data_IF_103916792390
#
_entry.id   IF_103916792390
#
_cell.length_a   1.000
_cell.length_b   1.000
_cell.length_c   1.000
_cell.angle_alpha   90.00
_cell.angle_beta   90.00
_cell.angle_gamma   90.00
#
_symmetry.space_group_name_H-M   'P 1'
#
loop_
_entity.id
_entity.type
_entity.pdbx_description
1 polymer ?
#
# COMPACT_ATOMS: atom_id res chain seq x y z
N UNK A 1 -40.17 -9.75 17.00
CA UNK A 1 -40.71 -10.28 18.24
C UNK A 1 -39.81 -10.10 19.25
N UNK A 2 -40.08 -8.81 20.46
CA UNK A 2 -39.53 -7.89 21.42
C UNK A 2 -39.98 -6.83 21.66
N UNK A 3 -41.54 -7.17 22.48
CA UNK A 3 -41.95 -5.61 22.77
C UNK A 3 -41.81 -5.68 24.74
N UNK A 4 -40.28 -4.84 24.11
CA UNK A 4 -40.25 -4.10 25.50
C UNK A 4 -41.03 -3.05 26.73
N UNK A 5 -42.18 -3.58 26.99
CA UNK A 5 -42.89 -2.36 27.51
C UNK A 5 -41.92 -1.24 29.00
N UNK A 6 -41.92 -0.53 28.23
CA UNK A 6 -41.41 0.93 28.85
C UNK A 6 -42.84 1.21 29.81
N UNK A 7 -42.21 1.13 31.24
CA UNK A 7 -43.41 1.74 32.09
C UNK A 7 -42.85 3.11 32.88
N UNK A 8 -43.84 3.67 32.57
CA UNK A 8 -43.58 5.30 32.67
C UNK A 8 -43.46 5.84 34.08
N UNK A 9 -41.82 6.03 34.11
CA UNK A 9 -42.04 6.70 35.74
C UNK A 9 -42.75 8.18 36.18
N UNK A 10 -43.76 8.32 35.28
CA UNK A 10 -44.33 9.29 35.61
C UNK A 10 -46.03 8.94 36.53
N UNK A 11 -46.78 7.56 36.64
CA UNK A 11 -47.33 7.54 36.87
C UNK A 11 -47.02 6.58 38.37
N UNK A 12 -46.23 6.44 38.97
CA UNK A 12 -45.60 6.06 40.46
C UNK A 12 -45.46 7.56 41.08
N UNK A 13 -45.08 8.84 40.64
CA UNK A 13 -45.15 10.08 41.22
C UNK A 13 -46.35 10.12 41.74
N UNK A 14 -47.72 10.33 40.91
CA UNK A 14 -48.98 10.40 41.02
C UNK A 14 -49.72 9.99 41.86
N UNK A 15 -49.24 8.71 42.45
CA UNK A 15 -50.13 7.19 43.37
C UNK A 15 -49.53 7.62 44.62
N UNK A 16 -48.70 8.39 45.00
CA UNK A 16 -48.13 8.71 46.18
C UNK A 16 -49.03 10.30 46.69
N UNK A 17 -49.06 10.83 45.56
CA UNK A 17 -49.58 12.70 46.17
C UNK A 17 -51.36 12.01 46.48
N UNK A 18 -52.38 11.11 46.09
CA UNK A 18 -52.98 10.88 46.13
C UNK A 18 -53.62 10.49 47.50
N UNK A 19 -52.73 9.46 48.06
CA UNK A 19 -52.74 8.46 49.41
C UNK A 19 -52.51 9.77 50.70
N UNK A 20 -51.78 10.60 50.38
CA UNK A 20 -51.42 11.69 51.45
C UNK A 20 -52.70 12.49 51.87
N UNK A 21 -53.36 12.69 50.93
CA UNK A 21 -54.47 13.87 50.68
C UNK A 21 -55.60 13.09 51.43
N UNK A 22 -56.16 11.98 51.48
CA UNK A 22 -56.96 10.94 51.82
C UNK A 22 -57.13 10.42 53.46
N UNK A 23 -55.88 11.40 54.32
CA UNK A 23 -55.91 10.63 55.53
C UNK A 23 -55.94 12.22 56.85
N UNK A 24 -56.67 13.26 56.19
CA UNK A 24 -57.01 14.89 56.85
C UNK A 24 -57.60 15.26 56.64
N UNK A 25 -59.51 14.57 56.23
CA UNK A 25 -60.64 15.30 56.53
C UNK A 25 -61.88 13.78 57.61
N UNK A 26 -61.89 13.97 58.46
CA UNK A 26 -62.09 13.01 59.48
C UNK A 26 -61.85 13.43 60.72
N UNK A 27 -62.17 14.34 61.40
CA UNK A 27 -62.66 15.28 62.39
C UNK A 27 -63.72 15.61 62.55
N UNK A 28 -64.79 14.73 62.89
CA UNK A 28 -66.13 14.55 62.74
C UNK A 28 -65.98 15.59 64.46
N UNK A 29 -67.34 16.43 64.54
CA UNK A 29 -67.92 17.14 65.30
C UNK A 29 -68.89 16.24 66.41
N UNK A 30 -68.99 16.19 67.91
CA UNK A 30 -70.18 16.16 68.45
C UNK A 30 -70.66 17.20 68.99
N UNK A 31 -71.71 17.77 68.53
CA UNK A 31 -72.84 18.35 69.44
C UNK A 31 -73.49 17.35 70.20
N UNK A 32 -73.90 17.67 71.43
CA UNK A 32 -75.03 17.14 72.15
C UNK A 32 -74.91 17.61 73.49
N UNK A 33 -75.95 18.94 73.77
CA UNK A 33 -76.67 19.15 75.11
C UNK A 33 -76.40 18.04 76.02
N UNK A 34 -76.63 18.80 77.26
CA UNK A 34 -76.76 18.06 78.12
C UNK A 34 -76.43 19.12 79.63
N UNK A 35 -77.38 20.47 79.93
CA UNK A 35 -78.50 20.06 81.05
C UNK A 35 -77.80 20.84 82.34
N UNK A 36 -77.79 21.79 82.51
CA UNK A 36 -78.04 22.19 84.48
C UNK A 36 -77.67 21.43 85.42
N UNK A 37 -77.05 21.97 86.24
CA UNK A 37 -77.51 21.93 87.46
C UNK A 37 -76.43 22.36 88.78
N UNK A 38 -76.45 23.57 89.41
CA UNK A 38 -76.47 24.24 90.49
C UNK A 38 -76.31 23.63 91.51
N UNK A 39 -75.33 23.41 92.60
CA UNK A 39 -75.04 22.79 94.06
C UNK A 39 -74.49 21.48 94.31
N UNK A 40 -73.32 21.23 95.05
CA UNK A 40 -72.86 22.30 96.37
C UNK A 40 -71.51 21.81 96.71
N UNK A 41 -70.79 22.55 97.58
CA UNK A 41 -69.80 22.36 98.21
C UNK A 41 -69.32 20.88 99.01
N UNK A 42 -67.52 20.86 98.09
CA UNK A 42 -67.14 20.13 99.62
C UNK A 42 -65.24 20.56 99.22
N UNK A 43 -64.66 20.85 99.89
CA UNK A 43 -63.53 21.76 99.95
C UNK A 43 -62.42 20.56 99.71
N UNK A 44 -61.85 20.24 98.71
CA UNK A 44 -60.75 19.46 98.84
C UNK A 44 -59.44 20.69 98.83
N UNK A 45 -58.34 20.11 100.06
CA UNK A 45 -57.30 20.64 100.37
C UNK A 45 -56.39 21.81 99.20
N UNK A 46 -55.89 22.97 99.22
CA UNK A 46 -55.31 23.44 98.06
C UNK A 46 -53.99 23.30 97.64
N UNK A 47 -53.72 22.21 98.41
CA UNK A 47 -52.38 21.80 98.38
C UNK A 47 -52.17 20.51 97.64
N UNK A 48 -53.00 19.54 97.57
CA UNK A 48 -53.26 18.32 96.77
C UNK A 48 -53.70 19.17 95.29
N UNK A 49 -54.16 20.18 95.20
CA UNK A 49 -54.50 20.56 93.58
C UNK A 49 -53.27 20.96 93.08
N UNK A 50 -52.47 21.82 93.84
CA UNK A 50 -50.98 22.31 93.68
C UNK A 50 -49.92 21.55 93.58
N UNK A 51 -49.97 19.98 93.85
CA UNK A 51 -49.25 19.07 93.57
C UNK A 51 -49.80 18.39 92.04
N UNK A 52 -50.61 17.93 92.34
CA UNK A 52 -51.10 17.59 90.76
C UNK A 52 -51.23 18.35 89.74
N UNK A 53 -51.19 19.46 89.65
CA UNK A 53 -51.32 20.88 89.03
C UNK A 53 -49.39 20.63 88.41
N UNK A 54 -48.89 20.97 89.50
CA UNK A 54 -47.34 20.17 89.17
C UNK A 54 -46.58 18.98 88.54
N UNK A 55 -47.32 18.25 88.85
CA UNK A 55 -46.93 16.76 88.50
C UNK A 55 -47.78 16.76 86.86
N UNK A 56 -48.92 17.38 86.68
CA UNK A 56 -49.54 17.50 85.43
C UNK A 56 -48.60 17.97 84.46
N UNK A 57 -47.87 19.52 85.00
CA UNK A 57 -46.93 20.46 84.06
C UNK A 57 -45.85 19.90 83.86
N UNK A 58 -45.14 18.92 85.01
CA UNK A 58 -44.08 17.89 84.57
C UNK A 58 -44.11 17.02 83.64
N UNK A 59 -45.27 16.57 82.54
CA UNK A 59 -45.58 15.31 82.08
C UNK A 59 -45.75 16.25 81.06
N UNK A 60 -45.82 17.56 81.05
CA UNK A 60 -46.73 18.34 79.73
C UNK A 60 -45.41 18.76 79.03
N UNK A 61 -44.62 19.40 80.17
CA UNK A 61 -43.64 19.88 79.56
C UNK A 61 -42.55 18.49 79.37
N UNK A 62 -42.29 17.23 79.78
CA UNK A 62 -41.82 16.37 79.54
C UNK A 62 -42.16 15.59 77.91
N UNK A 63 -43.86 15.35 77.43
CA UNK A 63 -44.02 15.07 76.48
C UNK A 63 -43.86 16.71 75.26
N UNK A 64 -44.00 17.77 75.70
CA UNK A 64 -43.44 18.94 74.70
C UNK A 64 -41.88 18.44 74.47
N UNK A 65 -40.55 18.62 75.51
CA UNK A 65 -39.69 18.00 74.99
C UNK A 65 -39.75 17.09 73.39
N UNK A 66 -40.00 15.57 74.40
CA UNK A 66 -40.08 14.55 73.36
C UNK A 66 -40.76 15.25 72.09
N UNK A 67 -41.93 15.55 71.77
CA UNK A 67 -42.21 16.29 70.24
C UNK A 67 -41.57 17.13 70.00
N UNK A 68 -40.78 17.72 70.28
CA UNK A 68 -39.07 18.64 70.02
C UNK A 68 -37.68 17.66 69.29
N UNK A 69 -37.72 16.62 70.27
CA UNK A 69 -36.62 15.89 69.81
C UNK A 69 -37.18 15.04 68.62
N UNK A 70 -38.60 14.94 68.28
CA UNK A 70 -39.34 14.30 67.05
C UNK A 70 -39.38 15.14 65.77
N UNK A 71 -39.56 16.43 66.06
CA UNK A 71 -39.35 17.36 64.99
C UNK A 71 -38.03 17.97 64.72
N UNK A 72 -36.49 17.54 65.71
CA UNK A 72 -35.48 18.14 65.35
C UNK A 72 -34.89 16.57 64.37
N UNK A 73 -35.52 15.52 64.88
CA UNK A 73 -35.03 14.43 64.16
C UNK A 73 -35.65 14.34 62.63
N UNK A 74 -37.11 14.76 62.32
CA UNK A 74 -37.75 15.24 61.16
C UNK A 74 -36.80 16.06 60.30
N UNK A 75 -36.51 17.11 60.81
CA UNK A 75 -35.73 18.40 59.97
C UNK A 75 -34.26 17.63 59.96
N UNK A 76 -33.82 16.88 60.64
CA UNK A 76 -32.47 15.84 60.09
C UNK A 76 -32.81 15.00 59.24
N UNK A 77 -34.13 14.44 58.98
CA UNK A 77 -34.20 13.68 57.61
C UNK A 77 -35.05 14.25 56.44
N UNK A 78 -35.14 14.94 56.55
CA UNK A 78 -35.68 15.81 55.24
C UNK A 78 -34.46 16.60 54.82
N UNK A 79 -33.36 16.96 55.67
CA UNK A 79 -32.24 17.27 55.20
C UNK A 79 -31.22 16.66 54.59
N UNK A 80 -31.48 15.48 55.29
CA UNK A 80 -30.69 14.20 54.29
C UNK A 80 -31.10 13.37 52.84
N UNK A 81 -32.67 13.46 53.15
CA UNK A 81 -33.38 13.21 51.75
C UNK A 81 -32.88 13.91 50.74
N UNK A 82 -33.10 15.70 50.95
CA UNK A 82 -32.59 17.02 49.85
C UNK A 82 -31.23 16.59 49.94
N UNK A 83 -30.14 16.13 50.56
CA UNK A 83 -28.86 15.80 50.20
C UNK A 83 -28.75 14.82 49.18
N UNK A 84 -29.30 13.60 49.88
CA UNK A 84 -29.39 12.22 48.64
C UNK A 84 -30.08 12.66 46.87
N UNK A 85 -30.99 13.21 47.13
CA UNK A 85 -31.51 13.87 45.62
C UNK A 85 -30.47 14.80 45.16
N UNK A 86 -29.79 15.81 45.88
CA UNK A 86 -28.26 16.51 45.17
C UNK A 86 -27.62 15.59 44.58
N UNK A 87 -27.30 14.25 45.13
CA UNK A 87 -26.45 13.64 44.90
C UNK A 87 -26.91 12.60 43.88
N UNK A 88 -28.21 12.04 43.59
CA UNK A 88 -28.89 11.24 42.43
C UNK A 88 -28.67 12.36 41.15
N UNK A 89 -29.03 13.40 41.46
CA UNK A 89 -28.81 14.41 40.00
C UNK A 89 -27.76 14.48 39.44
N UNK A 90 -26.60 14.70 40.58
CA UNK A 90 -24.96 14.93 40.24
C UNK A 90 -24.71 13.38 39.20
N UNK A 91 -24.90 12.52 39.95
CA UNK A 91 -24.82 10.99 39.32
C UNK A 91 -25.48 10.76 37.90
N UNK A 92 -26.52 11.27 38.14
CA UNK A 92 -27.64 11.51 36.56
C UNK A 92 -26.78 12.45 35.72
N UNK A 93 -26.45 13.27 35.81
CA UNK A 93 -25.52 14.57 35.07
C UNK A 93 -24.42 13.72 34.42
N UNK A 94 -23.57 13.35 35.68
CA UNK A 94 -22.32 12.65 34.86
C UNK A 94 -22.64 11.16 34.14
N UNK A 95 -23.81 10.53 34.44
CA UNK A 95 -24.01 9.37 33.31
C UNK A 95 -24.19 10.34 32.61
N UNK A 96 -25.19 11.18 32.38
CA UNK A 96 -25.11 11.48 30.52
C UNK A 96 -23.98 12.01 30.08
N UNK A 97 -23.17 12.44 30.72
CA UNK A 97 -22.13 12.96 30.17
C UNK A 97 -21.07 11.48 29.76
N UNK A 98 -21.14 10.64 30.50
CA UNK A 98 -20.08 9.70 30.19
C UNK A 98 -20.82 8.91 28.97
N UNK A 99 -22.32 8.73 29.14
CA UNK A 99 -22.74 7.99 27.95
C UNK A 99 -22.25 9.27 26.26
N UNK A 100 -22.56 10.51 26.82
CA UNK A 100 -22.28 11.60 25.44
C UNK A 100 -20.34 11.34 25.14
N UNK A 101 -19.67 11.35 25.47
CA UNK A 101 -18.40 10.65 25.59
C UNK A 101 -17.97 9.62 25.04
N UNK A 102 -18.68 8.42 25.75
CA UNK A 102 -18.98 7.17 25.07
C UNK A 102 -19.27 7.24 23.34
N UNK A 103 -20.45 7.91 22.88
CA UNK A 103 -21.00 7.46 22.17
C UNK A 103 -20.04 8.44 20.61
N UNK A 104 -19.53 9.70 21.09
CA UNK A 104 -18.24 10.46 20.51
C UNK A 104 -17.62 9.53 20.05
N UNK A 105 -16.41 8.90 21.64
CA UNK A 105 -15.21 7.51 20.83
C UNK A 105 -16.05 6.69 20.51
N UNK A 106 -16.88 6.25 20.49
CA UNK A 106 -17.62 5.52 19.04
C UNK A 106 -17.42 5.56 17.95
N UNK A 107 -18.22 7.09 17.62
CA UNK A 107 -18.48 7.67 16.06
C UNK A 107 -17.00 8.17 15.69
N UNK A 108 -15.60 8.58 16.81
CA UNK A 108 -14.23 8.80 16.11
C UNK A 108 -13.99 7.51 15.76
N UNK A 109 -14.15 6.40 16.45
CA UNK A 109 -13.75 5.30 15.97
C UNK A 109 -14.05 4.65 14.79
N UNK A 110 -15.63 5.11 14.48
CA UNK A 110 -15.88 4.31 13.65
C UNK A 110 -15.27 5.43 11.90
N UNK A 111 -15.33 6.65 12.04
CA UNK A 111 -14.73 7.71 11.38
C UNK A 111 -13.52 7.07 10.79
N UNK A 112 -12.60 7.07 11.77
CA UNK A 112 -10.81 6.28 11.56
C UNK A 112 -10.53 5.03 11.07
N UNK A 113 -11.70 3.94 11.32
CA UNK A 113 -11.75 2.57 10.77
C UNK A 113 -12.15 2.94 9.04
N UNK A 114 -13.22 3.84 8.78
CA UNK A 114 -13.52 4.28 7.54
C UNK A 114 -12.57 4.49 6.45
N UNK A 115 -11.60 5.88 7.49
CA UNK A 115 -10.39 6.22 6.74
C UNK A 115 -9.48 5.04 6.47
N UNK A 116 -9.00 4.43 7.35
CA UNK A 116 -8.16 3.75 7.14
C UNK A 116 -8.77 2.68 6.15
N UNK A 117 -9.75 1.84 6.31
CA UNK A 117 -10.35 1.18 5.17
C UNK A 117 -10.19 2.00 4.12
N UNK A 118 -10.37 2.94 3.28
CA UNK A 118 -10.16 4.14 1.94
C UNK A 118 -8.78 4.15 1.86
N UNK A 119 -7.87 4.63 2.99
CA UNK A 119 -6.45 4.34 2.79
C UNK A 119 -5.55 2.97 2.34
N UNK A 120 -6.30 1.81 2.77
CA UNK A 120 -6.14 0.58 2.22
C UNK A 120 -6.42 0.36 0.77
N UNK A 121 -7.62 0.58 0.43
CA UNK A 121 -8.29 0.66 -1.21
C UNK A 121 -7.78 1.19 -1.91
N UNK A 122 -7.46 2.55 -1.75
CA UNK A 122 -6.68 3.45 -2.42
C UNK A 122 -5.11 2.97 -2.67
N UNK A 123 -4.19 2.05 -1.51
CA UNK A 123 -2.79 1.74 -1.72
C UNK A 123 -3.41 0.10 -2.48
N UNK A 124 -3.81 -0.67 -2.63
CA UNK A 124 -4.07 -1.66 -3.26
C UNK A 124 -4.61 -1.60 -4.86
N UNK A 125 -5.19 -0.26 -4.93
CA UNK A 125 -5.07 0.26 -6.18
C UNK A 125 -4.06 0.84 -7.13
N UNK A 126 -3.41 1.22 -6.27
CA UNK A 126 -2.02 2.07 -6.66
C UNK A 126 -1.08 0.08 -6.51
N UNK A 127 -1.24 0.12 -5.93
CA UNK A 127 -0.17 -1.60 -6.19
C UNK A 127 -1.04 -2.31 -7.71
N UNK A 128 -2.17 -2.25 -7.48
CA UNK A 128 -2.23 -2.78 -8.97
C UNK A 128 -2.37 -2.63 -10.30
N UNK A 129 -2.05 -1.16 -10.54
CA UNK A 129 -1.66 -0.20 -11.20
C UNK A 129 0.06 -0.55 -11.30
N UNK A 130 1.02 -0.30 -10.68
CA UNK A 130 2.02 -0.44 -10.60
C UNK A 130 2.91 -1.81 -10.99
N UNK A 131 1.92 -2.94 -10.57
CA UNK A 131 2.03 -4.03 -11.07
C UNK A 131 1.71 -4.39 -12.83
N UNK A 132 0.51 -3.92 -13.09
CA UNK A 132 0.14 -3.78 -14.07
C UNK A 132 1.12 -2.87 -15.10
N UNK A 133 1.82 -1.85 -15.17
CA UNK A 133 2.95 -0.76 -15.82
C UNK A 133 4.24 -1.84 -15.66
N UNK A 134 4.49 -2.51 -14.77
CA UNK A 134 5.34 -3.32 -14.14
C UNK A 134 5.55 -4.41 -15.70
N UNK A 135 4.17 -5.11 -15.64
CA UNK A 135 4.24 -6.01 -16.80
C UNK A 135 4.51 -5.80 -18.42
N UNK A 136 4.17 -4.75 -18.78
CA UNK A 136 3.99 -4.16 -19.32
C UNK A 136 5.33 -3.46 -20.18
N UNK A 137 6.01 -3.41 -18.81
CA UNK A 137 7.26 -2.82 -19.20
C UNK A 137 8.25 -3.97 -19.51
N UNK A 138 8.11 -5.09 -18.67
CA UNK A 138 8.77 -6.82 -19.21
C UNK A 138 8.35 -6.55 -20.58
N UNK A 139 7.07 -6.81 -21.25
CA UNK A 139 6.99 -7.22 -22.28
C UNK A 139 7.81 -6.42 -23.33
N UNK A 140 7.44 -4.96 -23.24
CA UNK A 140 8.65 -4.07 -24.38
C UNK A 140 9.76 -4.41 -23.91
N UNK A 141 10.65 -4.13 -22.68
CA UNK A 141 11.87 -4.91 -22.76
C UNK A 141 12.06 -6.13 -23.59
N UNK A 142 11.31 -7.27 -23.39
CA UNK A 142 11.10 -8.73 -24.66
C UNK A 142 11.17 -8.18 -25.70
N UNK A 143 10.53 -7.23 -26.16
CA UNK A 143 10.05 -6.70 -27.07
C UNK A 143 11.53 -6.75 -27.65
N UNK A 144 11.88 -5.30 -27.47
CA UNK A 144 13.16 -4.73 -27.59
C UNK A 144 14.71 -5.72 -27.63
N UNK A 145 14.49 -6.52 -26.31
CA UNK A 145 15.49 -7.32 -26.97
C UNK A 145 15.41 -8.66 -28.01
N UNK A 146 14.59 -9.16 -28.40
CA UNK A 146 14.32 -10.04 -29.20
C UNK A 146 14.48 -8.64 -30.96
N UNK A 147 14.25 -7.55 -30.81
CA UNK A 147 14.43 -6.49 -31.87
C UNK A 147 16.14 -6.22 -31.72
N UNK A 148 16.46 -6.10 -31.07
CA UNK A 148 17.97 -6.09 -30.72
C UNK A 148 18.99 -7.48 -31.37
N UNK A 149 18.75 -8.24 -30.99
CA UNK A 149 19.15 -10.18 -31.36
C UNK A 149 18.50 -9.92 -32.87
N UNK A 150 17.55 -8.86 -33.37
CA UNK A 150 17.35 -9.45 -34.60
C UNK A 150 18.37 -8.71 -35.65
N UNK A 151 18.06 -7.24 -34.85
CA UNK A 151 19.46 -6.15 -35.89
C UNK A 151 20.62 -6.96 -35.85
N UNK A 152 21.60 -7.86 -34.58
CA UNK A 152 22.56 -7.65 -34.40
C UNK A 152 22.33 -9.28 -35.37
N UNK A 153 21.47 -9.86 -35.82
CA UNK A 153 21.79 -11.54 -36.72
C UNK A 153 22.08 -10.86 -37.77
N UNK A 154 20.87 -9.70 -38.55
CA UNK A 154 21.17 -8.76 -39.58
C UNK A 154 22.31 -7.91 -39.80
N UNK A 155 23.03 -7.69 -39.03
CA UNK A 155 23.96 -6.91 -39.22
C UNK A 155 24.89 -7.90 -39.49
N UNK A 156 25.45 -8.47 -38.65
CA UNK A 156 26.40 -9.72 -38.95
C UNK A 156 26.05 -10.19 -40.43
N UNK A 157 24.93 -10.46 -41.17
CA UNK A 157 24.18 -11.00 -42.17
C UNK A 157 25.28 -10.07 -43.29
N UNK A 158 24.51 -8.92 -43.01
CA UNK A 158 25.36 -7.92 -43.76
C UNK A 158 26.56 -7.37 -43.73
N UNK A 159 27.75 -7.67 -42.63
CA UNK A 159 29.23 -7.47 -42.54
C UNK A 159 29.27 -8.63 -43.37
N UNK A 160 29.40 -10.20 -43.48
CA UNK A 160 29.14 -10.90 -43.92
C UNK A 160 29.38 -11.14 -45.76
N UNK A 161 28.11 -10.14 -46.72
CA UNK A 161 27.90 -9.59 -47.38
C UNK A 161 28.78 -8.94 -48.05
N UNK A 162 29.03 -7.73 -47.31
CA UNK A 162 30.24 -7.04 -47.61
C UNK A 162 31.48 -7.16 -47.60
N UNK A 163 32.01 -7.91 -46.56
CA UNK A 163 32.95 -8.60 -46.76
C UNK A 163 33.38 -9.45 -48.29
N UNK A 164 32.20 -10.47 -48.33
CA UNK A 164 32.28 -11.09 -49.94
C UNK A 164 32.89 -9.66 -50.70
N UNK A 165 31.89 -9.08 -50.72
CA UNK A 165 32.18 -8.12 -51.86
C UNK A 165 33.56 -7.36 -52.15
N UNK A 166 34.13 -7.23 -51.08
CA UNK A 166 35.23 -6.57 -50.70
C UNK A 166 36.18 -8.01 -51.60
N UNK A 167 36.80 -8.83 -51.18
CA UNK A 167 37.24 -9.75 -51.55
C UNK A 167 37.30 -10.35 -53.11
N UNK A 168 35.81 -10.15 -53.35
CA UNK A 168 35.33 -10.23 -54.96
C UNK A 168 36.39 -9.05 -55.75
N UNK A 169 36.22 -7.73 -55.19
CA UNK A 169 36.56 -6.52 -55.54
C UNK A 169 38.23 -7.04 -56.24
N UNK A 170 38.69 -7.34 -54.96
CA UNK A 170 40.50 -7.45 -54.64
C UNK A 170 41.03 -8.57 -55.63
N UNK A 171 39.89 -9.90 -55.72
CA UNK A 171 40.26 -10.59 -56.85
C UNK A 171 40.44 -10.41 -58.37
N UNK A 172 39.31 -9.65 -58.14
CA UNK A 172 38.96 -8.56 -59.76
C UNK A 172 40.33 -7.94 -60.23
N UNK A 173 40.64 -7.00 -59.19
CA UNK A 173 41.86 -6.22 -59.06
C UNK A 173 42.81 -6.97 -59.52
N UNK A 174 43.07 -7.79 -58.80
CA UNK A 174 44.40 -8.81 -58.78
C UNK A 174 44.15 -9.41 -60.35
N UNK A 175 43.06 -9.88 -60.96
CA UNK A 175 43.42 -10.52 -61.64
C UNK A 175 43.31 -9.60 -62.93
N UNK A 176 42.89 -8.59 -63.07
CA UNK A 176 42.91 -7.48 -63.91
C UNK A 176 43.94 -6.87 -64.18
N UNK A 177 45.02 -6.74 -63.13
CA UNK A 177 46.57 -6.43 -63.54
C UNK A 177 47.68 -7.53 -63.95
N UNK A 178 47.06 -8.62 -63.37
CA UNK A 178 48.28 -9.67 -64.19
C UNK A 178 47.32 -10.90 -64.99
N UNK A 179 46.47 -9.95 -65.95
CA UNK A 179 45.68 -10.66 -66.43
C UNK A 179 46.51 -11.09 -67.99
N UNK A 180 47.40 -10.38 -68.09
CA UNK A 180 48.26 -10.64 -69.33
C UNK A 180 49.75 -11.19 -69.32
N UNK A 181 50.24 -12.18 -69.96
CA UNK A 181 51.22 -12.97 -70.06
C UNK A 181 51.67 -14.07 -69.13
N UNK A 182 53.00 -14.39 -68.37
CA UNK A 182 52.84 -15.49 -68.06
C UNK A 182 52.81 -15.47 -66.21
N UNK A 183 52.30 -14.27 -65.90
CA UNK A 183 51.31 -14.10 -64.34
C UNK A 183 49.46 -14.35 -64.77
N UNK A 184 49.28 -15.11 -65.80
CA UNK A 184 47.53 -14.87 -66.01
C UNK A 184 47.47 -16.36 -65.34
N UNK A 185 45.98 -16.45 -64.56
CA UNK A 185 45.98 -17.93 -63.78
C UNK A 185 45.22 -18.63 -65.14
N UNK A 186 46.37 -20.28 -64.55
CA UNK A 186 46.15 -21.04 -65.21
C UNK A 186 43.99 -21.96 -64.97
N UNK A 187 43.96 -22.35 -65.73
CA UNK A 187 42.07 -22.03 -65.53
C UNK A 187 42.02 -23.42 -64.66
N UNK A 188 43.17 -24.69 -64.71
CA UNK A 188 43.49 -25.62 -63.92
C UNK A 188 43.90 -25.68 -61.90
N UNK A 189 44.36 -24.26 -62.10
CA UNK A 189 45.00 -23.76 -61.14
C UNK A 189 44.05 -23.26 -59.89
N UNK A 190 44.68 -23.82 -58.85
CA UNK A 190 43.42 -23.29 -57.48
C UNK A 190 44.30 -21.96 -56.94
N UNK A 191 43.05 -21.27 -56.87
CA UNK A 191 43.65 -19.66 -56.99
C UNK A 191 44.68 -19.23 -55.52
N UNK A 192 44.56 -19.89 -54.36
CA UNK A 192 45.17 -19.94 -53.48
C UNK A 192 46.87 -20.42 -53.97
N UNK A 193 46.58 -21.64 -54.80
CA UNK A 193 48.33 -21.32 -55.40
C UNK A 193 48.91 -21.14 -56.00
N UNK A 194 48.10 -20.03 -57.23
CA UNK A 194 48.07 -18.78 -58.06
C UNK A 194 48.38 -17.36 -56.76
N UNK A 195 47.73 -17.32 -56.54
CA UNK A 195 48.12 -15.83 -55.66
C UNK A 195 49.62 -16.43 -54.63
N UNK A 196 49.66 -17.57 -53.95
CA UNK A 196 50.74 -18.01 -53.23
C UNK A 196 52.43 -17.44 -54.56
N UNK A 197 52.16 -18.20 -55.44
CA UNK A 197 53.29 -18.15 -56.86
C UNK A 197 53.04 -16.90 -57.26
N UNK A 198 52.29 -15.72 -57.29
CA UNK A 198 52.32 -14.56 -57.70
C UNK A 198 52.84 -13.79 -56.61
N UNK A 199 52.61 -13.84 -55.16
CA UNK A 199 53.33 -13.47 -54.51
C UNK A 199 54.35 -13.50 -54.43
N UNK A 200 55.11 -14.54 -54.41
CA UNK A 200 56.44 -14.94 -54.92
C UNK A 200 57.27 -14.11 -55.69
N UNK A 201 56.86 -14.14 -57.11
CA UNK A 201 57.54 -12.89 -58.42
C UNK A 201 57.34 -12.00 -58.23
N UNK A 202 56.41 -11.50 -57.18
CA UNK A 202 55.63 -9.72 -57.07
C UNK A 202 55.94 -9.26 -55.65
N UNK A 203 56.98 -9.55 -54.80
CA UNK A 203 56.86 -9.23 -53.52
C UNK A 203 56.61 -8.08 -53.05
N UNK A 204 57.56 -7.15 -54.05
CA UNK A 204 57.44 -5.42 -53.75
C UNK A 204 56.52 -4.81 -53.70
N UNK A 205 55.06 -5.26 -55.46
CA UNK A 205 53.66 -5.03 -55.26
C UNK A 205 53.07 -6.02 -53.49
N UNK A 206 53.11 -6.56 -53.45
CA UNK A 206 52.03 -6.87 -51.99
C UNK A 206 52.79 -5.94 -50.96
N UNK A 207 53.99 -5.61 -50.62
CA UNK A 207 54.67 -5.11 -49.59
C UNK A 207 54.02 -3.56 -49.60
N UNK A 208 54.20 -3.14 -50.55
CA UNK A 208 54.02 -1.58 -51.51
C UNK A 208 52.16 -1.34 -51.18
N UNK A 209 51.38 -2.74 -51.16
CA UNK A 209 49.82 -2.49 -50.65
C UNK A 209 49.54 -2.84 -49.83
N UNK A 210 50.57 -3.40 -48.72
CA UNK A 210 50.51 -4.35 -47.30
C UNK A 210 49.55 -5.31 -47.14
N UNK A 211 49.45 -6.17 -48.37
CA UNK A 211 48.80 -7.43 -48.27
C UNK A 211 49.29 -8.11 -47.55
N UNK A 212 49.39 -8.53 -46.43
CA UNK A 212 49.98 -9.11 -45.68
C UNK A 212 49.55 -10.72 -45.21
N UNK A 213 50.48 -11.28 -44.59
CA UNK A 213 49.56 -12.99 -44.59
C UNK A 213 48.33 -13.16 -44.11
N UNK A 214 47.66 -12.44 -43.41
CA UNK A 214 46.56 -12.04 -42.81
C UNK A 214 45.61 -11.82 -43.78
N UNK A 215 45.85 -10.85 -44.64
CA UNK A 215 44.89 -10.01 -45.51
C UNK A 215 45.15 -11.19 -46.88
N UNK A 216 45.83 -12.00 -47.02
CA UNK A 216 46.11 -12.92 -48.08
C UNK A 216 45.35 -14.20 -47.55
N UNK A 217 45.26 -14.61 -46.75
CA UNK A 217 44.65 -15.74 -45.90
C UNK A 217 43.52 -15.53 -46.16
N UNK A 218 42.68 -14.81 -46.29
CA UNK A 218 41.48 -14.23 -46.16
C UNK A 218 41.03 -14.01 -47.96
N UNK A 219 42.08 -14.05 -48.28
CA UNK A 219 41.79 -14.30 -49.80
C UNK A 219 42.06 -15.80 -50.81
N UNK A 220 42.44 -16.69 -50.19
CA UNK A 220 42.45 -17.65 -50.63
C UNK A 220 41.71 -18.59 -51.31
N UNK A 221 40.29 -18.28 -51.57
CA UNK A 221 39.60 -18.71 -52.22
C UNK A 221 39.20 -17.90 -53.44
N UNK A 222 39.13 -18.35 -55.02
CA UNK A 222 38.89 -17.08 -55.80
C UNK A 222 37.51 -16.59 -56.01
N UNK A 223 37.82 -15.92 -57.44
CA UNK A 223 36.72 -15.18 -57.84
C UNK A 223 35.65 -16.37 -58.18
N UNK A 224 34.34 -15.93 -57.70
CA UNK A 224 33.21 -16.99 -58.17
C UNK A 224 32.79 -18.10 -57.88
N UNK A 225 33.55 -18.39 -56.28
CA UNK A 225 33.62 -19.85 -55.59
C UNK A 225 32.18 -19.30 -55.19
N UNK A 226 30.59 -20.38 -55.24
CA UNK A 226 29.96 -20.29 -54.83
C UNK A 226 29.72 -21.12 -53.47
N UNK A 227 30.04 -19.83 -52.20
CA UNK A 227 30.13 -20.62 -51.04
C UNK A 227 28.57 -21.33 -50.80
N UNK A 228 29.02 -22.37 -50.45
CA UNK A 228 27.65 -23.41 -50.10
C UNK A 228 27.67 -23.71 -48.85
N UNK A 229 26.25 -23.49 -48.74
CA UNK A 229 25.44 -23.53 -47.02
C UNK A 229 25.96 -24.66 -47.13
N UNK A 230 26.75 -24.88 -45.78
CA UNK A 230 27.34 -26.46 -44.83
C UNK A 230 29.05 -26.60 -45.56
N UNK A 231 29.76 -25.64 -45.88
CA UNK A 231 31.06 -26.13 -45.95
C UNK A 231 31.50 -25.21 -44.66
N UNK A 232 32.31 -25.63 -43.59
CA UNK A 232 32.81 -24.68 -42.68
C UNK A 232 33.45 -23.32 -42.55
N UNK A 233 34.05 -23.29 -44.09
CA UNK A 233 34.43 -22.19 -44.31
C UNK A 233 33.59 -21.58 -45.60
N UNK A 234 32.61 -21.34 -45.28
CA UNK A 234 31.32 -20.77 -45.76
C UNK A 234 30.25 -20.62 -44.67
N UNK A 235 30.23 -19.42 -43.93
CA UNK A 235 30.09 -18.63 -42.35
C UNK A 235 28.75 -18.57 -42.19
N UNK A 236 28.42 -20.17 -41.59
CA UNK A 236 27.80 -19.89 -39.89
C UNK A 236 28.86 -20.33 -39.76
N UNK A 237 29.98 -19.97 -38.69
CA UNK A 237 30.91 -19.93 -37.96
C UNK A 237 29.94 -21.05 -36.19
N UNK A 238 30.12 -22.09 -35.89
CA UNK A 238 30.00 -22.80 -35.07
C UNK A 238 29.93 -21.75 -34.18
N UNK A 239 29.01 -21.88 -32.91
CA UNK A 239 28.65 -20.85 -31.97
C UNK A 239 29.82 -20.10 -30.99
N UNK A 240 30.89 -21.39 -30.52
CA UNK A 240 32.18 -21.26 -30.12
C UNK A 240 33.07 -20.47 -31.05
N UNK A 241 32.91 -20.24 -32.28
CA UNK A 241 34.13 -19.51 -32.77
C UNK A 241 34.10 -18.39 -33.23
N UNK A 242 31.85 -18.13 -33.43
CA UNK A 242 31.77 -17.40 -33.35
C UNK A 242 31.92 -16.09 -31.93
N UNK A 243 31.92 -16.88 -31.26
CA UNK A 243 32.24 -15.91 -29.45
C UNK A 243 33.62 -15.45 -29.53
N UNK A 244 34.60 -16.61 -30.24
CA UNK A 244 35.93 -16.86 -30.38
C UNK A 244 36.41 -15.42 -31.28
N UNK A 245 35.94 -15.37 -32.57
CA UNK A 245 36.09 -14.42 -33.59
C UNK A 245 35.42 -12.99 -33.23
N UNK A 246 34.45 -12.48 -32.22
CA UNK A 246 34.02 -11.29 -31.06
C UNK A 246 35.20 -11.11 -30.31
N UNK A 247 35.78 -11.89 -29.98
CA UNK A 247 37.20 -11.29 -29.87
C UNK A 247 38.71 -11.23 -30.27
N UNK A 248 38.29 -11.39 -31.41
CA UNK A 248 39.70 -11.19 -32.78
C UNK A 248 39.03 -10.55 -33.39
N UNK A 249 38.02 -9.78 -33.65
CA UNK A 249 37.41 -8.73 -34.44
C UNK A 249 38.14 -6.99 -34.56
N UNK A 250 39.23 -7.12 -33.66
CA UNK A 250 39.91 -5.97 -33.17
C UNK A 250 41.33 -6.07 -33.99
N UNK A 251 41.60 -7.44 -34.29
CA UNK A 251 42.79 -7.56 -35.37
C UNK A 251 42.24 -8.00 -36.89
N UNK A 252 40.99 -8.49 -37.07
CA UNK A 252 40.53 -8.57 -38.26
C UNK A 252 40.06 -7.40 -39.07
N UNK A 253 39.82 -6.65 -38.51
CA UNK A 253 39.00 -5.47 -39.02
C UNK A 253 40.28 -4.56 -39.40
N UNK A 254 41.51 -4.83 -39.28
CA UNK A 254 42.79 -3.94 -39.54
C UNK A 254 43.01 -4.78 -40.92
N UNK A 255 42.69 -6.13 -41.23
CA UNK A 255 43.21 -6.92 -42.29
C UNK A 255 42.07 -6.51 -43.49
N UNK A 256 40.91 -6.49 -43.37
CA UNK A 256 39.90 -5.97 -44.13
C UNK A 256 40.02 -4.17 -44.80
N UNK A 257 40.47 -3.62 -43.52
CA UNK A 257 40.62 -2.03 -44.06
C UNK A 257 41.35 -2.13 -44.92
N UNK A 258 43.27 -2.54 -45.31
CA UNK A 258 43.84 -2.94 -45.83
C UNK A 258 43.22 -3.58 -47.04
N UNK A 259 42.69 -4.39 -47.39
CA UNK A 259 41.58 -4.98 -48.40
C UNK A 259 40.84 -4.07 -49.24
N UNK A 260 40.12 -3.29 -48.49
CA UNK A 260 39.45 -1.98 -49.10
C UNK A 260 40.16 -0.81 -49.38
N UNK A 261 41.53 -0.81 -48.63
CA UNK A 261 42.40 0.42 -49.43
C UNK A 261 42.78 -0.08 -50.52
N UNK A 262 43.57 -1.30 -50.57
CA UNK A 262 43.97 -1.71 -52.11
C UNK A 262 42.95 -1.88 -52.63
N UNK A 263 41.87 -1.84 -53.17
CA UNK A 263 40.21 -1.75 -54.04
C UNK A 263 40.66 -0.57 -54.30
N UNK A 264 40.47 0.93 -53.70
CA UNK A 264 40.72 2.31 -53.72
C UNK A 264 41.88 2.92 -54.51
N UNK A 265 42.93 2.13 -54.23
CA UNK A 265 44.44 2.46 -54.74
C UNK A 265 44.62 2.44 -55.86
N UNK A 266 44.71 3.95 -56.50
CA UNK A 266 45.14 3.93 -57.62
C UNK A 266 46.15 2.85 -58.16
N UNK A 267 45.73 2.92 -59.68
CA UNK A 267 46.67 1.98 -60.46
C UNK A 267 47.60 2.91 -61.12
N UNK A 268 49.00 2.82 -60.37
CA UNK A 268 50.47 3.43 -60.49
C UNK A 268 51.07 2.62 -61.84
#
# INVERSE_FOLDING_TARGET
MGSDKQMDSKSTAKLFKTRVSQHLEGVETPSSSASSSISSSSRQPLAACKLRAKEQNATVVASLRSSRAVLDVLTQLEGRMDSQDRQIRELQAANRELQAATSELQAAQQATNRELQAANSAQQATNRELQATNRELQAEHRELRGRVDMLASQSAAHGLVLLRYVADLVHQKLEQRFDSGEDSRPPDMQYSVWLAALQARHPQYFEQHHLDAPAIQLLHKGRGTLFHAGNLAAHQPPQAHADAALADAVREQLAWNTLWAFVNSPER
#
